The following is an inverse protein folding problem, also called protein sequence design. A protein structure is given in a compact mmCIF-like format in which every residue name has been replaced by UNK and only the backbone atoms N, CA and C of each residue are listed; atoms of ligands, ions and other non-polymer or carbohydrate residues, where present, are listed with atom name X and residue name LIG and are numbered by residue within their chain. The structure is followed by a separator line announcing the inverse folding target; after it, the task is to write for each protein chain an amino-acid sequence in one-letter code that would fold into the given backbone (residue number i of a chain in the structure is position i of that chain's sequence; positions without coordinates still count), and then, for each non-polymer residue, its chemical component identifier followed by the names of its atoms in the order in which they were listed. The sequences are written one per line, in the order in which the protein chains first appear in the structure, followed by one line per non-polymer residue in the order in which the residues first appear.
data_IF_850944808938
#
_entry.id   IF_850944808938
#
_cell.length_a   1.000
_cell.length_b   1.000
_cell.length_c   1.000
_cell.angle_alpha   90.00
_cell.angle_beta   90.00
_cell.angle_gamma   90.00
#
_symmetry.space_group_name_H-M   'P 1'
#
loop_
_entity.id
_entity.type
_entity.pdbx_description
1 polymer ?
#
# COMPACT_ATOMS: atom_id res chain seq x y z
N UNK A 1 29.86 63.28 -3.91
CA UNK A 1 30.41 62.27 -4.41
C UNK A 1 28.85 61.30 -3.88
N UNK A 2 28.07 60.89 -4.95
CA UNK A 2 27.47 59.84 -4.98
C UNK A 2 27.89 58.45 -5.23
N UNK A 3 27.55 57.97 -4.59
CA UNK A 3 27.89 56.20 -4.55
C UNK A 3 26.22 55.37 -4.50
N UNK A 4 25.35 55.48 -5.21
CA UNK A 4 24.50 54.56 -5.29
C UNK A 4 24.34 52.99 -5.17
N UNK A 5 23.79 52.15 -4.20
CA UNK A 5 24.42 50.48 -4.12
C UNK A 5 23.45 50.10 -4.56
N UNK A 6 23.22 49.96 -6.07
CA UNK A 6 21.47 49.26 -6.90
C UNK A 6 21.34 48.14 -6.39
N UNK A 7 20.24 47.80 -5.63
CA UNK A 7 20.00 46.65 -5.23
C UNK A 7 19.06 45.79 -6.77
N UNK A 8 20.04 44.64 -7.23
CA UNK A 8 19.60 43.67 -8.55
C UNK A 8 18.36 42.69 -7.82
N UNK A 9 17.27 42.89 -8.68
CA UNK A 9 16.04 42.13 -8.12
C UNK A 9 16.41 40.70 -9.32
N UNK A 10 17.24 39.55 -8.35
CA UNK A 10 17.28 38.17 -9.32
C UNK A 10 15.82 37.99 -9.46
N UNK A 11 15.53 38.24 -10.44
CA UNK A 11 13.98 37.07 -11.17
C UNK A 11 14.20 35.51 -10.62
N UNK A 12 13.50 34.94 -10.09
CA UNK A 12 13.34 33.54 -10.03
C UNK A 12 12.24 32.97 -11.41
N UNK A 13 13.52 32.21 -12.20
CA UNK A 13 12.81 31.76 -13.58
C UNK A 13 11.99 30.73 -12.84
N UNK A 14 10.96 30.73 -13.19
CA UNK A 14 9.89 29.12 -12.63
C UNK A 14 10.01 27.88 -13.08
N UNK A 15 10.59 26.87 -12.51
CA UNK A 15 10.97 25.47 -13.59
C UNK A 15 9.76 24.82 -14.02
N UNK A 16 9.22 25.40 -14.82
CA UNK A 16 8.30 24.89 -14.96
C UNK A 16 8.43 25.07 -17.24
N UNK A 17 9.18 24.90 -17.86
CA UNK A 17 9.53 24.92 -18.99
C UNK A 17 9.81 23.24 -19.57
N UNK A 18 8.74 22.62 -20.56
CA UNK A 18 8.66 21.23 -20.76
C UNK A 18 9.62 21.35 -22.03
N UNK A 19 10.84 20.56 -22.25
CA UNK A 19 11.13 20.09 -23.21
C UNK A 19 11.16 19.37 -24.21
N UNK A 20 10.31 20.75 -25.16
CA UNK A 20 9.92 19.88 -26.63
C UNK A 20 10.65 19.28 -27.15
N UNK A 21 9.82 17.82 -27.33
CA UNK A 21 11.12 16.72 -27.78
C UNK A 21 11.22 16.88 -29.76
N UNK A 22 12.50 17.60 -29.75
CA UNK A 22 12.83 17.40 -31.21
C UNK A 22 13.13 16.05 -31.77
N UNK A 23 12.18 16.24 -32.74
CA UNK A 23 11.77 14.69 -33.44
C UNK A 23 12.96 14.59 -34.52
N UNK A 24 14.08 13.42 -34.34
CA UNK A 24 15.02 13.64 -35.14
C UNK A 24 14.69 11.91 -36.16
N UNK A 25 14.38 11.86 -37.75
CA UNK A 25 14.35 11.30 -38.24
C UNK A 25 14.72 9.88 -38.25
N UNK A 26 14.67 8.48 -37.75
CA UNK A 26 15.49 7.41 -37.91
C UNK A 26 14.61 6.95 -38.97
N UNK A 27 14.76 6.02 -40.25
CA UNK A 27 14.30 4.96 -40.53
C UNK A 27 13.58 4.00 -40.36
N UNK A 28 12.33 3.95 -41.02
CA UNK A 28 11.96 2.65 -40.73
C UNK A 28 12.37 1.06 -41.20
N UNK A 29 12.39 0.08 -40.75
CA UNK A 29 11.86 -1.41 -41.61
C UNK A 29 10.89 -1.45 -41.52
N UNK A 30 10.14 -1.73 -43.17
CA UNK A 30 9.15 -2.01 -43.44
C UNK A 30 8.37 -3.21 -42.69
N UNK A 31 7.45 -2.94 -41.79
CA UNK A 31 6.24 -4.04 -41.61
C UNK A 31 5.08 -3.17 -41.99
N UNK A 32 4.55 -3.01 -43.32
CA UNK A 32 3.11 -2.80 -43.63
C UNK A 32 2.67 -4.26 -44.22
N UNK A 33 2.26 -4.93 -43.75
CA UNK A 33 1.98 -6.06 -43.83
C UNK A 33 0.81 -7.05 -42.71
N UNK A 34 0.73 -6.57 -40.98
CA UNK A 34 0.17 -7.14 -40.20
C UNK A 34 -1.72 -6.60 -39.59
N UNK A 35 -1.30 -5.12 -40.74
CA UNK A 35 -2.54 -4.15 -40.39
C UNK A 35 -3.57 -4.25 -41.66
N UNK A 36 -3.39 -4.50 -42.89
CA UNK A 36 -4.11 -5.32 -43.58
C UNK A 36 -5.32 -6.30 -43.46
N UNK A 37 -4.49 -7.04 -42.24
CA UNK A 37 -5.77 -8.25 -41.69
C UNK A 37 -6.99 -7.49 -41.15
N UNK A 38 -6.34 -6.18 -40.46
CA UNK A 38 -7.49 -5.70 -39.56
C UNK A 38 -8.33 -4.83 -40.39
N UNK A 39 -8.50 -4.18 -41.78
CA UNK A 39 -8.67 -3.69 -42.62
C UNK A 39 -9.72 -4.04 -43.33
N UNK A 40 -9.47 -5.18 -43.51
CA UNK A 40 -10.08 -6.68 -44.10
C UNK A 40 -11.66 -6.41 -43.30
N UNK A 41 -12.51 -6.38 -44.04
CA UNK A 41 -14.30 -6.44 -43.17
C UNK A 41 -14.59 -7.51 -42.47
N UNK A 42 -13.39 -8.04 -41.72
CA UNK A 42 -13.93 -9.01 -40.41
C UNK A 42 -15.13 -9.84 -40.42
N UNK A 43 -16.16 -9.16 -40.08
CA UNK A 43 -17.63 -8.97 -39.31
C UNK A 43 -18.74 -8.72 -40.77
N UNK A 44 -17.94 -8.50 -42.15
CA UNK A 44 -18.61 -8.47 -43.12
C UNK A 44 -19.93 -9.69 -43.10
N UNK A 45 -19.69 -10.99 -43.12
CA UNK A 45 -20.62 -12.24 -42.92
C UNK A 45 -21.66 -12.38 -41.50
N UNK A 46 -21.17 -11.30 -40.47
CA UNK A 46 -22.03 -11.31 -39.37
C UNK A 46 -23.16 -11.29 -39.05
N UNK A 47 -24.39 -12.03 -39.28
CA UNK A 47 -25.75 -11.14 -39.17
C UNK A 47 -26.22 -11.69 -37.63
N UNK A 48 -26.26 -10.26 -36.76
CA UNK A 48 -26.35 -10.14 -35.84
C UNK A 48 -28.17 -9.65 -35.41
N UNK A 49 -28.62 -10.19 -35.28
CA UNK A 49 -30.31 -10.36 -35.19
C UNK A 49 -30.33 -8.98 -33.82
N UNK A 50 -31.18 -8.03 -34.16
CA UNK A 50 -31.31 -7.26 -32.97
C UNK A 50 -32.12 -7.62 -31.56
N UNK A 51 -33.18 -8.65 -32.16
CA UNK A 51 -34.07 -9.54 -30.85
C UNK A 51 -33.34 -10.33 -29.95
N UNK A 52 -32.02 -10.35 -30.90
CA UNK A 52 -31.17 -11.91 -29.92
C UNK A 52 -29.78 -10.95 -28.74
N UNK A 53 -29.89 -9.33 -29.31
CA UNK A 53 -29.18 -8.75 -28.38
C UNK A 53 -29.68 -8.38 -27.03
N UNK A 54 -31.11 -8.64 -27.21
CA UNK A 54 -32.14 -8.07 -25.71
C UNK A 54 -32.02 -9.57 -25.13
N UNK A 55 -30.89 -9.61 -23.85
CA UNK A 55 -30.66 -10.72 -22.80
C UNK A 55 -31.66 -9.99 -21.54
N UNK A 56 -32.71 -11.03 -22.00
CA UNK A 56 -33.62 -10.23 -20.60
C UNK A 56 -32.26 -11.28 -19.15
N UNK A 57 -31.82 -10.44 -18.53
CA UNK A 57 -30.97 -10.91 -17.53
C UNK A 57 -32.27 -11.30 -16.18
N UNK A 58 -32.72 -12.57 -16.46
CA UNK A 58 -33.45 -12.71 -15.05
C UNK A 58 -32.47 -12.42 -14.00
N UNK A 59 -33.11 -11.88 -12.47
CA UNK A 59 -32.18 -11.52 -11.91
C UNK A 59 -31.66 -12.81 -10.84
N UNK A 60 -30.68 -13.15 -11.25
CA UNK A 60 -29.81 -14.25 -10.52
C UNK A 60 -30.19 -14.54 -9.07
N UNK A 61 -30.69 -15.61 -8.93
CA UNK A 61 -31.33 -16.06 -7.23
C UNK A 61 -29.69 -16.20 -6.89
N UNK A 62 -29.11 -16.65 -7.99
CA UNK A 62 -27.26 -16.85 -7.19
C UNK A 62 -26.31 -15.55 -6.23
N UNK A 63 -27.56 -14.51 -6.72
CA UNK A 63 -26.60 -12.94 -6.33
C UNK A 63 -27.40 -12.42 -5.23
N UNK A 64 -28.75 -12.98 -4.37
CA UNK A 64 -28.92 -12.77 -3.43
C UNK A 64 -28.27 -13.25 -1.75
N UNK A 65 -27.16 -13.65 -1.63
CA UNK A 65 -26.48 -14.39 -0.71
C UNK A 65 -25.80 -13.20 -0.09
N UNK A 66 -25.12 -11.79 -0.96
CA UNK A 66 -24.51 -10.85 0.08
C UNK A 66 -25.45 -9.82 0.70
N UNK A 67 -26.87 -9.65 0.13
CA UNK A 67 -27.86 -9.08 1.25
C UNK A 67 -28.58 -9.41 2.26
N UNK A 68 -28.22 -10.57 2.90
CA UNK A 68 -28.68 -11.20 4.21
C UNK A 68 -27.78 -10.92 5.43
N UNK A 69 -27.02 -9.94 5.38
CA UNK A 69 -26.55 -9.73 6.99
C UNK A 69 -26.94 -8.05 7.37
N UNK A 70 -28.25 -8.09 8.02
CA UNK A 70 -28.50 -6.72 8.63
C UNK A 70 -30.59 -6.23 7.79
N UNK A 71 -31.08 -6.84 8.54
CA UNK A 71 -32.54 -6.42 8.46
C UNK A 71 -32.40 -4.75 8.44
N UNK A 72 -32.38 -4.05 7.63
CA UNK A 72 -32.78 -2.63 7.73
C UNK A 72 -33.34 -2.45 6.07
N UNK A 73 -34.43 -1.99 5.26
CA UNK A 73 -34.26 -2.06 3.96
C UNK A 73 -33.75 -0.63 3.83
N UNK A 74 -32.52 -0.32 3.70
CA UNK A 74 -31.83 0.94 4.43
C UNK A 74 -32.45 1.89 3.33
N UNK A 75 -33.27 3.09 3.49
CA UNK A 75 -34.27 3.66 2.44
C UNK A 75 -33.55 4.38 1.05
N UNK A 76 -33.94 4.42 0.16
CA UNK A 76 -33.13 5.16 -0.76
C UNK A 76 -33.04 5.93 -0.26
N UNK A 77 -31.98 6.87 0.38
CA UNK A 77 -31.30 7.52 1.50
C UNK A 77 -30.97 8.84 0.00
N UNK A 78 -31.89 10.27 0.23
CA UNK A 78 -31.34 11.48 -1.10
C UNK A 78 -30.02 11.63 -0.19
N UNK A 79 -29.49 12.39 -1.67
CA UNK A 79 -27.81 12.98 -1.68
C UNK A 79 -27.78 13.97 -0.60
N UNK A 80 -28.59 14.51 -0.26
CA UNK A 80 -28.15 15.27 0.69
C UNK A 80 -28.35 14.26 2.05
N UNK A 81 -29.11 13.35 2.80
CA UNK A 81 -28.58 12.67 3.67
C UNK A 81 -27.65 11.87 4.03
N UNK A 82 -26.92 11.22 2.51
CA UNK A 82 -25.91 10.11 2.41
C UNK A 82 -24.91 11.40 2.86
N UNK A 83 -24.41 12.75 1.64
CA UNK A 83 -23.95 13.47 2.66
C UNK A 83 -23.20 13.85 3.90
N UNK A 84 -24.55 13.97 5.02
CA UNK A 84 -24.46 14.23 5.53
C UNK A 84 -24.08 13.28 6.73
N UNK A 85 -24.54 12.22 6.74
CA UNK A 85 -24.12 10.72 7.00
C UNK A 85 -22.38 10.74 6.86
N UNK A 86 -21.44 10.87 5.76
CA UNK A 86 -20.24 11.23 5.22
C UNK A 86 -19.80 11.86 6.52
N UNK A 87 -20.60 13.03 6.59
CA UNK A 87 -19.66 14.20 7.43
C UNK A 87 -20.01 13.48 8.74
N UNK A 88 -20.63 13.16 9.54
CA UNK A 88 -21.17 12.83 10.55
C UNK A 88 -20.04 11.61 11.18
N UNK A 89 -19.74 10.69 10.14
CA UNK A 89 -19.21 9.63 10.58
C UNK A 89 -18.09 10.08 10.75
N UNK A 90 -17.51 10.80 9.52
CA UNK A 90 -15.55 11.42 9.80
C UNK A 90 -15.65 12.05 10.96
N UNK A 91 -16.80 13.02 11.47
CA UNK A 91 -16.86 13.84 12.35
C UNK A 91 -16.63 12.97 13.79
N UNK A 92 -17.02 11.66 13.91
CA UNK A 92 -17.45 10.59 14.97
C UNK A 92 -15.83 10.08 14.75
N UNK A 93 -15.42 10.23 13.56
CA UNK A 93 -14.31 9.29 13.68
C UNK A 93 -12.91 9.99 14.02
N UNK A 94 -12.84 11.43 13.87
CA UNK A 94 -12.09 12.36 14.23
C UNK A 94 -12.22 12.84 15.62
N UNK A 95 -13.41 12.66 16.77
CA UNK A 95 -13.57 12.61 17.80
C UNK A 95 -13.20 11.75 18.44
N UNK A 96 -13.40 10.49 17.92
CA UNK A 96 -12.50 9.08 18.52
C UNK A 96 -11.41 9.06 18.78
N UNK A 97 -10.90 9.61 17.69
CA UNK A 97 -9.33 9.79 17.80
C UNK A 97 -8.74 10.60 18.87
N UNK A 98 -9.48 11.90 19.33
CA UNK A 98 -9.26 13.21 20.12
C UNK A 98 -9.26 12.54 21.36
N UNK A 99 -10.40 11.53 21.47
CA UNK A 99 -10.58 11.37 22.84
C UNK A 99 -9.99 10.61 23.44
N UNK A 100 -9.57 8.85 22.36
CA UNK A 100 -7.97 7.99 22.59
C UNK A 100 -6.84 8.74 22.90
N UNK A 101 -6.39 9.66 22.09
CA UNK A 101 -5.52 10.47 22.73
C UNK A 101 -5.46 10.92 23.77
N UNK A 102 -6.73 11.55 24.28
CA UNK A 102 -6.76 12.17 25.65
C UNK A 102 -6.56 11.61 26.71
N UNK A 103 -7.25 10.44 26.17
CA UNK A 103 -7.51 9.11 27.47
C UNK A 103 -6.02 8.69 27.73
N UNK A 104 -5.43 8.56 26.54
CA UNK A 104 -3.59 8.57 26.27
C UNK A 104 -2.55 9.35 27.74
N UNK A 105 -3.09 10.14 27.29
CA UNK A 105 -1.89 11.63 27.66
C UNK A 105 -2.24 11.76 29.11
N UNK A 106 -4.10 11.38 29.10
CA UNK A 106 -4.18 11.21 30.72
C UNK A 106 -3.57 10.32 31.69
N UNK A 107 -3.96 8.92 30.98
CA UNK A 107 -2.77 7.67 31.54
C UNK A 107 -1.83 8.16 31.96
N UNK A 108 -0.62 8.18 30.75
CA UNK A 108 0.85 8.66 30.72
C UNK A 108 0.91 9.49 31.77
N UNK A 109 -0.03 10.81 32.18
CA UNK A 109 0.16 11.44 33.41
C UNK A 109 0.03 11.00 35.03
N UNK A 110 -0.94 10.32 34.54
CA UNK A 110 -1.12 9.68 36.24
C UNK A 110 -0.12 8.72 36.36
N UNK A 111 0.50 8.21 35.35
CA UNK A 111 1.53 7.01 35.67
C UNK A 111 2.51 7.48 36.03
N UNK A 112 2.88 8.54 35.47
CA UNK A 112 4.27 9.99 35.73
C UNK A 112 4.21 10.56 37.23
N UNK A 113 2.85 10.64 37.49
CA UNK A 113 2.79 11.16 39.07
C UNK A 113 2.55 9.78 40.04
N UNK A 114 3.00 9.95 41.06
CA UNK A 114 3.02 8.43 42.16
C UNK A 114 1.42 9.57 43.13
N UNK A 115 0.74 9.31 42.27
CA UNK A 115 -0.81 10.04 43.03
C UNK A 115 -0.92 8.88 44.07
N UNK A 116 -0.61 9.16 45.09
CA UNK A 116 -1.44 8.43 46.17
C UNK A 116 -3.15 8.72 46.03
N UNK A 117 -3.96 7.76 46.16
CA UNK A 117 -5.26 7.85 46.29
C UNK A 117 -5.86 8.44 44.20
N UNK A 118 -5.34 7.93 43.77
CA UNK A 118 -6.13 7.79 42.08
C UNK A 118 -7.24 6.91 42.24
N UNK A 119 -8.23 7.12 41.96
CA UNK A 119 -9.22 5.49 41.71
C UNK A 119 -9.35 5.52 40.06
N UNK A 120 -9.08 6.01 39.40
CA UNK A 120 -8.82 5.72 37.63
C UNK A 120 -8.58 4.55 37.54
N UNK A 121 -7.03 3.97 38.02
CA UNK A 121 -6.42 2.57 37.75
C UNK A 121 -7.65 1.26 37.85
N UNK A 122 -8.36 1.84 39.61
CA UNK A 122 -9.30 0.37 39.65
C UNK A 122 -10.54 0.75 38.72
N UNK A 123 -10.87 2.03 38.34
CA UNK A 123 -12.15 1.77 37.15
C UNK A 123 -11.52 1.08 36.02
N UNK A 124 -10.00 1.71 35.67
CA UNK A 124 -10.17 1.61 34.60
C UNK A 124 -9.86 -0.40 34.04
N UNK A 125 -9.63 -1.02 35.22
CA UNK A 125 -8.82 -2.26 35.67
C UNK A 125 -10.72 -3.31 35.29
N UNK A 126 -11.56 -2.87 35.52
CA UNK A 126 -13.17 -3.19 35.78
C UNK A 126 -13.75 -3.60 34.15
N UNK A 127 -14.05 -4.45 33.50
CA UNK A 127 -14.92 -4.80 32.56
C UNK A 127 -15.76 -3.85 31.91
N UNK A 128 -15.92 -2.80 30.83
CA UNK A 128 -17.16 -2.52 30.53
C UNK A 128 -18.35 -3.47 30.57
N UNK A 129 -19.77 -2.61 31.07
CA UNK A 129 -20.58 -3.28 30.98
C UNK A 129 -20.97 -3.80 29.13
N UNK A 130 -20.46 -3.07 28.46
CA UNK A 130 -20.51 -3.54 27.14
C UNK A 130 -19.64 -4.74 26.53
N UNK A 131 -19.02 -4.82 27.60
CA UNK A 131 -17.54 -6.32 27.27
C UNK A 131 -18.49 -7.34 27.94
N UNK A 132 -19.37 -7.48 29.10
CA UNK A 132 -19.70 -8.55 29.76
C UNK A 132 -21.09 -8.76 29.05
N UNK A 133 -21.45 -7.80 28.19
CA UNK A 133 -22.90 -8.44 27.76
C UNK A 133 -22.37 -9.07 26.58
N UNK A 134 -21.17 -8.96 25.78
CA UNK A 134 -20.65 -9.03 24.59
C UNK A 134 -19.87 -10.40 24.75
N UNK A 135 -19.08 -10.52 26.03
CA UNK A 135 -18.48 -12.03 26.12
C UNK A 135 -19.79 -12.91 26.93
N UNK A 136 -20.64 -12.66 27.41
CA UNK A 136 -21.30 -13.70 27.43
C UNK A 136 -21.81 -14.87 26.53
N UNK A 137 -21.78 -14.08 25.27
CA UNK A 137 -21.60 -15.08 23.99
C UNK A 137 -20.29 -15.40 23.45
N UNK A 138 -19.15 -14.63 23.82
CA UNK A 138 -17.85 -15.25 23.27
C UNK A 138 -17.10 -15.67 24.41
N UNK A 139 -17.24 -17.05 25.47
CA UNK A 139 -16.54 -17.41 25.75
C UNK A 139 -15.44 -18.56 25.03
N UNK A 140 -14.02 -17.71 25.14
CA UNK A 140 -12.73 -17.95 24.97
C UNK A 140 -12.44 -17.36 23.60
N UNK A 141 -11.67 -16.41 23.52
CA UNK A 141 -10.40 -16.38 22.31
C UNK A 141 -9.48 -16.33 23.76
N UNK A 142 -8.57 -17.15 23.74
CA UNK A 142 -7.62 -17.79 24.05
C UNK A 142 -6.67 -16.38 23.25
N UNK A 143 -5.48 -15.81 24.05
CA UNK A 143 -4.83 -14.89 23.45
C UNK A 143 -3.34 -15.74 23.20
N UNK A 144 -3.53 -15.91 21.49
CA UNK A 144 -2.78 -17.20 21.02
C UNK A 144 -1.61 -16.22 20.96
N UNK A 145 -0.37 -16.85 21.32
CA UNK A 145 0.76 -16.61 21.28
C UNK A 145 0.83 -16.69 19.47
N UNK A 146 1.14 -14.88 18.92
CA UNK A 146 1.13 -15.22 17.12
C UNK A 146 2.49 -15.90 17.01
N UNK A 147 2.74 -16.81 16.59
CA UNK A 147 3.83 -17.73 16.40
C UNK A 147 4.64 -16.72 15.24
N UNK A 148 5.91 -16.43 16.04
CA UNK A 148 6.81 -15.41 14.54
C UNK A 148 6.49 -15.78 13.16
N UNK A 149 5.64 -15.79 11.92
CA UNK A 149 5.44 -16.24 11.22
C UNK A 149 6.98 -15.94 10.87
N UNK A 150 8.07 -16.82 9.96
CA UNK A 150 8.95 -16.69 9.02
C UNK A 150 8.84 -16.04 8.08
N UNK A 151 10.57 -14.71 8.13
CA UNK A 151 9.72 -13.74 7.43
C UNK A 151 9.61 -13.66 6.12
N UNK A 152 8.78 -13.31 5.84
CA UNK A 152 8.60 -13.61 4.38
C UNK A 152 9.26 -13.31 3.05
N UNK A 153 9.82 -14.58 2.67
CA UNK A 153 11.21 -14.16 2.18
C UNK A 153 10.67 -13.88 0.66
N UNK A 154 9.47 -13.77 -0.05
CA UNK A 154 9.08 -13.32 -1.23
C UNK A 154 8.72 -11.54 -1.13
N UNK A 155 9.62 -11.16 -1.92
CA UNK A 155 9.36 -9.46 -2.17
C UNK A 155 8.06 -8.69 -2.10
N UNK A 156 7.19 -9.41 -2.87
CA UNK A 156 5.56 -9.00 -3.26
C UNK A 156 4.76 -8.75 -2.20
N UNK A 157 5.34 -9.71 -0.67
CA UNK A 157 4.69 -10.40 0.07
C UNK A 157 5.11 -9.43 1.45
N UNK A 158 6.13 -8.80 1.52
CA UNK A 158 6.93 -8.17 2.53
C UNK A 158 6.19 -6.46 2.56
N UNK A 159 5.78 -6.24 4.14
CA UNK A 159 5.35 -4.81 4.37
C UNK A 159 6.20 -3.87 3.44
N UNK A 160 5.95 -2.54 3.51
CA UNK A 160 6.75 -1.19 2.71
C UNK A 160 8.03 -1.59 4.18
N UNK A 161 7.89 -1.43 5.39
CA UNK A 161 8.95 -1.45 6.27
C UNK A 161 10.27 -2.01 5.54
N UNK A 162 9.60 -3.31 5.67
CA UNK A 162 10.55 -4.61 5.29
C UNK A 162 11.21 -4.50 3.63
N UNK A 163 10.20 -4.00 2.74
CA UNK A 163 11.28 -3.62 1.96
C UNK A 163 12.13 -2.61 1.83
N UNK A 164 11.90 -1.71 2.47
CA UNK A 164 13.23 -0.82 2.95
C UNK A 164 14.22 -1.37 3.54
N UNK A 165 14.17 -2.02 4.33
CA UNK A 165 15.07 -2.91 5.33
C UNK A 165 15.73 -3.48 4.21
N UNK A 166 15.40 -4.43 3.42
CA UNK A 166 15.59 -5.76 2.51
C UNK A 166 16.68 -4.77 1.77
N UNK A 167 16.38 -3.89 0.89
CA UNK A 167 17.29 -3.03 -0.26
C UNK A 167 18.42 -2.34 1.03
N UNK A 168 18.11 -1.58 1.76
CA UNK A 168 19.44 -1.29 2.52
C UNK A 168 20.51 -2.41 3.26
N UNK A 169 19.91 -3.57 3.29
CA UNK A 169 20.71 -4.56 3.42
C UNK A 169 21.72 -4.81 2.21
N UNK A 170 20.77 -4.72 1.56
CA UNK A 170 21.34 -5.09 -0.25
C UNK A 170 22.33 -4.09 -0.61
N UNK A 171 22.36 -2.96 -0.58
CA UNK A 171 22.90 -1.87 -1.21
C UNK A 171 23.87 -1.96 0.16
N UNK A 172 23.97 -2.03 1.14
CA UNK A 172 25.49 -2.54 2.37
C UNK A 172 26.48 -3.04 1.78
N UNK A 173 25.51 -4.48 1.05
CA UNK A 173 26.66 -5.63 0.41
C UNK A 173 26.85 -5.39 -0.81
N UNK A 174 26.41 -4.56 -2.03
CA UNK A 174 26.73 -4.00 -2.87
C UNK A 174 27.96 -3.32 -3.00
N UNK A 175 28.14 -1.77 -2.07
CA UNK A 175 28.86 -1.06 -1.78
C UNK A 175 30.14 -2.01 -1.16
N UNK A 176 29.82 -2.91 -0.32
CA UNK A 176 31.18 -3.16 0.24
C UNK A 176 31.80 -4.30 -1.15
N UNK A 177 31.34 -5.04 -2.01
CA UNK A 177 32.10 -5.41 -2.81
C UNK A 177 32.53 -4.30 -3.68
N UNK A 178 32.03 -3.36 -4.41
CA UNK A 178 32.63 -2.41 -5.11
C UNK A 178 33.42 -1.90 -4.15
N UNK A 179 33.62 -1.88 -2.91
CA UNK A 179 35.31 -1.20 -1.92
C UNK A 179 36.00 -2.25 -2.26
N UNK A 180 35.95 -3.80 -2.66
CA UNK A 180 37.05 -4.60 -2.29
C UNK A 180 37.52 -3.96 -3.76
N UNK A 181 39.40 -4.11 -3.76
CA UNK A 181 39.90 -4.04 -4.71
C UNK A 181 39.83 -5.25 -5.70
N UNK A 182 40.14 -5.71 -5.26
CA UNK A 182 39.94 -7.08 -6.26
C UNK A 182 39.07 -7.04 -7.45
N UNK A 183 37.78 -6.99 -6.75
CA UNK A 183 36.91 -6.67 -7.37
C UNK A 183 36.74 -5.27 -8.41
N UNK A 184 37.10 -4.40 -8.29
CA UNK A 184 37.72 -3.24 -9.10
C UNK A 184 38.64 -3.45 -9.72
N UNK A 185 40.22 -4.47 -9.91
CA UNK A 185 41.17 -4.46 -10.60
C UNK A 185 40.31 -5.67 -11.69
N UNK A 186 39.46 -6.32 -11.24
CA UNK A 186 38.71 -7.24 -12.21
C UNK A 186 37.66 -7.96 -12.38
N UNK A 187 35.92 -7.52 -12.39
CA UNK A 187 35.02 -8.05 -11.65
C UNK A 187 34.81 -9.68 -12.13
N UNK A 188 35.16 -10.02 -13.36
CA UNK A 188 34.66 -11.45 -14.02
C UNK A 188 35.47 -12.19 -13.07
N UNK A 189 36.61 -12.48 -12.55
CA UNK A 189 37.14 -12.90 -11.89
C UNK A 189 36.95 -13.04 -10.70
N UNK A 190 36.50 -12.09 -9.89
CA UNK A 190 36.28 -11.91 -8.64
C UNK A 190 34.71 -12.61 -8.17
N UNK A 191 33.63 -12.29 -9.29
CA UNK A 191 32.74 -13.43 -9.62
C UNK A 191 32.56 -14.64 -9.52
N UNK A 192 33.71 -14.89 -10.94
CA UNK A 192 33.76 -16.52 -10.34
C UNK A 192 34.53 -17.21 -9.81
N UNK A 193 35.18 -16.63 -8.98
CA UNK A 193 35.80 -17.03 -7.72
C UNK A 193 35.11 -17.28 -6.75
N UNK A 194 34.09 -16.29 -6.35
CA UNK A 194 33.01 -16.37 -5.50
C UNK A 194 32.14 -17.66 -5.62
N UNK A 195 31.34 -17.37 -6.72
CA UNK A 195 30.87 -18.64 -7.65
C UNK A 195 31.09 -20.13 -7.18
N UNK A 196 32.33 -20.30 -7.74
CA UNK A 196 33.46 -21.74 -7.35
C UNK A 196 32.96 -21.92 -5.90
N UNK A 197 33.77 -21.05 -4.67
CA UNK A 197 33.95 -21.44 -3.38
C UNK A 197 31.75 -21.30 -3.21
N UNK A 198 31.22 -21.23 -3.50
CA UNK A 198 29.74 -20.97 -2.98
C UNK A 198 29.28 -22.39 -3.29
N UNK A 199 29.59 -22.90 -4.40
CA UNK A 199 29.45 -24.43 -5.57
C UNK A 199 29.72 -25.43 -4.38
N UNK A 200 31.01 -25.19 -4.39
CA UNK A 200 31.56 -25.90 -3.06
C UNK A 200 30.81 -26.10 -1.74
N UNK A 201 30.58 -24.81 -1.50
CA UNK A 201 30.21 -24.88 -0.12
C UNK A 201 28.61 -25.51 0.35
N UNK A 202 27.87 -25.53 -0.88
CA UNK A 202 26.57 -26.01 -0.97
C UNK A 202 26.81 -27.87 -1.21
N UNK A 203 27.98 -28.40 -1.64
CA UNK A 203 28.02 -29.14 -1.82
C UNK A 203 28.65 -30.31 -1.12
N UNK A 204 29.69 -29.37 0.09
CA UNK A 204 29.58 -29.52 1.26
C UNK A 204 29.00 -29.51 2.50
N UNK A 205 27.65 -29.10 2.28
CA UNK A 205 26.52 -28.64 3.19
C UNK A 205 25.49 -29.54 2.68
N UNK A 206 25.53 -30.43 1.88
CA UNK A 206 24.55 -31.63 1.47
C UNK A 206 25.04 -32.56 2.36
N UNK A 207 23.69 -33.03 3.49
CA UNK A 207 24.14 -34.44 3.87
C UNK A 207 24.14 -35.75 3.17
#
# INVERSE_FOLDING_TARGET
MDSSGAASPMGGEPWWTDPTPRHQQGAAPSSHSDWDFLTSNIFAGTKIDPKALVQKLDSDTRSVISVKRGAEAKPILSKKEKMKQRRERWQQKIEAVKLAQQQHKAAMKRKATPVVGDMHPLMDALPELSELITTSKSRKQSRGDVKKKAEPTDFNRMNPAQKRKLLEEEMARFQEVIANPSYRANPLAAINEHLSKKMRQEEMERP
#
